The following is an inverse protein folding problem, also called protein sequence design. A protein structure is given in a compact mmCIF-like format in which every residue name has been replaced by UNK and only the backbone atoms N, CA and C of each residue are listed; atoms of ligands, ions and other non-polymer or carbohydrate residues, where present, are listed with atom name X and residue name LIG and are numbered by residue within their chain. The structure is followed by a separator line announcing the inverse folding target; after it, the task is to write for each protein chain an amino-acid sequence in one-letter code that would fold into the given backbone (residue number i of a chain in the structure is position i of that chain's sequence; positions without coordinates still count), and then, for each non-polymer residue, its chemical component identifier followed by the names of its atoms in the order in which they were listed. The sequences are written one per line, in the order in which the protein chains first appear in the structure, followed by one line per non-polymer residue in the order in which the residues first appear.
data_IF_217769570482
#
_entry.id   IF_217769570482
#
_cell.length_a   1.000
_cell.length_b   1.000
_cell.length_c   1.000
_cell.angle_alpha   90.00
_cell.angle_beta   90.00
_cell.angle_gamma   90.00
#
_symmetry.space_group_name_H-M   'P 1'
#
loop_
_entity.id
_entity.type
_entity.pdbx_description
1 polymer ?
#
# COMPACT_ATOMS: atom_id res chain seq x y z
N UNK A 1 -13.61 -5.65 -7.75
CA UNK A 1 -15.07 -5.59 -7.21
C UNK A 1 -14.47 -4.17 -6.08
N UNK A 2 -15.45 -4.06 -5.66
CA UNK A 2 -15.63 -3.17 -4.56
C UNK A 2 -16.34 -3.59 -3.46
N UNK A 3 -15.50 -3.66 -2.16
CA UNK A 3 -16.20 -3.64 -0.78
C UNK A 3 -15.85 -2.84 0.09
N UNK A 4 -17.19 -2.61 0.56
CA UNK A 4 -17.48 -1.36 2.01
C UNK A 4 -18.02 -1.74 3.24
N UNK A 5 -17.11 -2.36 4.04
CA UNK A 5 -17.53 -2.70 5.80
C UNK A 5 -17.16 -1.92 6.60
N UNK A 6 -17.43 -2.17 8.05
CA UNK A 6 -16.48 -1.11 9.51
C UNK A 6 -15.03 -1.66 9.11
N UNK A 7 -14.76 -3.01 9.11
CA UNK A 7 -13.77 -3.13 9.13
C UNK A 7 -13.46 -4.42 7.93
N UNK A 8 -12.61 -4.85 6.98
CA UNK A 8 -11.99 -6.11 6.36
C UNK A 8 -10.72 -6.45 6.56
N UNK A 9 -10.79 -7.88 6.73
CA UNK A 9 -9.41 -8.77 7.18
C UNK A 9 -9.95 -9.63 5.53
N UNK A 10 -8.63 -9.77 4.90
CA UNK A 10 -8.15 -10.47 4.08
C UNK A 10 -7.53 -11.55 4.16
N UNK A 11 -8.03 -13.08 5.04
CA UNK A 11 -7.10 -13.51 5.65
C UNK A 11 -6.48 -15.12 4.75
N UNK A 12 -6.87 -14.59 3.40
CA UNK A 12 -6.13 -15.57 2.59
C UNK A 12 -5.15 -14.41 1.47
N UNK A 13 -4.79 -15.09 0.09
CA UNK A 13 -4.39 -14.31 -0.75
C UNK A 13 -5.35 -13.73 -1.33
N UNK A 14 -5.12 -12.38 -1.81
CA UNK A 14 -5.97 -11.89 -2.79
C UNK A 14 -5.84 -11.50 -4.08
N UNK A 15 -6.25 -12.47 -5.36
CA UNK A 15 -5.23 -12.80 -6.39
C UNK A 15 -6.35 -12.87 -7.52
N UNK A 16 -6.12 -11.89 -9.13
CA UNK A 16 -6.93 -11.72 -9.85
C UNK A 16 -6.43 -10.59 -10.93
N UNK A 17 -7.42 -10.88 -12.21
CA UNK A 17 -6.59 -9.71 -12.96
C UNK A 17 -8.02 -8.92 -13.36
N UNK A 18 -8.15 -8.40 -11.93
CA UNK A 18 -9.70 -6.88 -11.87
C UNK A 18 -8.83 -6.16 -10.63
N UNK A 19 -9.10 -4.92 -11.14
CA UNK A 19 -9.52 -3.37 -9.77
C UNK A 19 -10.35 -4.40 -8.79
N UNK A 20 -9.59 -3.92 -7.67
CA UNK A 20 -9.80 -3.97 -6.14
C UNK A 20 -9.99 -2.91 -5.54
N UNK A 21 -11.25 -2.54 -4.89
CA UNK A 21 -11.25 -1.23 -4.12
C UNK A 21 -11.97 -1.68 -2.57
N UNK A 22 -10.68 -2.01 -1.57
CA UNK A 22 -11.44 -2.31 0.19
C UNK A 22 -11.51 -1.19 0.45
N UNK A 23 -12.65 -0.66 0.71
CA UNK A 23 -13.19 0.55 1.89
C UNK A 23 -13.67 -0.06 3.31
N UNK A 24 -12.55 0.18 4.30
CA UNK A 24 -13.14 -0.04 5.97
C UNK A 24 -13.28 1.14 6.55
N UNK A 25 -15.09 1.38 7.05
CA UNK A 25 -15.48 2.87 6.88
C UNK A 25 -14.56 3.19 8.56
N UNK A 26 -14.76 2.19 9.27
CA UNK A 26 -14.30 3.12 10.74
C UNK A 26 -13.09 2.06 11.28
N UNK A 27 -13.00 1.29 11.08
CA UNK A 27 -12.50 -0.14 11.25
C UNK A 27 -11.45 -0.35 10.31
N UNK A 28 -10.54 -1.45 10.68
CA UNK A 28 -9.02 -1.69 10.02
C UNK A 28 -8.85 -2.28 8.56
N UNK A 29 -8.36 -2.22 7.76
CA UNK A 29 -8.02 -2.69 6.41
C UNK A 29 -6.73 -3.79 6.75
N UNK A 30 -7.01 -5.13 6.90
CA UNK A 30 -6.09 -5.78 7.02
C UNK A 30 -5.99 -7.02 5.72
N UNK A 31 -4.61 -6.64 4.81
CA UNK A 31 -4.09 -7.85 4.42
C UNK A 31 -2.93 -9.03 5.04
N UNK A 32 -3.69 -9.78 5.37
CA UNK A 32 -3.02 -11.05 6.26
C UNK A 32 -2.09 -11.85 4.97
N UNK A 33 -2.00 -12.10 3.58
CA UNK A 33 -1.53 -12.82 2.66
C UNK A 33 -1.41 -11.90 1.35
N UNK A 34 -0.75 -11.66 0.90
CA UNK A 34 -0.50 -11.29 -0.58
C UNK A 34 -1.48 -11.06 -1.28
N UNK A 35 -1.18 -9.84 -2.09
CA UNK A 35 -2.37 -9.43 -2.90
C UNK A 35 -1.56 -9.05 -4.34
N UNK A 36 -2.56 -9.71 -5.38
CA UNK A 36 -2.48 -9.66 -6.64
C UNK A 36 -3.51 -8.99 -6.93
N UNK A 37 -3.87 -7.86 -7.96
CA UNK A 37 -4.85 -6.99 -8.81
C UNK A 37 -4.27 -6.34 -9.94
N UNK A 38 -5.17 -6.13 -10.38
CA UNK A 38 -4.54 -5.13 -11.61
C UNK A 38 -4.93 -3.99 -11.17
N UNK A 39 -5.65 -3.00 -10.53
CA UNK A 39 -5.49 -1.63 -9.32
C UNK A 39 -5.97 -2.47 -7.98
N UNK A 40 -5.18 -1.30 -6.81
CA UNK A 40 -5.75 -1.44 -5.87
C UNK A 40 -6.13 -0.25 -5.14
N UNK A 41 -7.49 -0.21 -4.40
CA UNK A 41 -7.13 0.93 -3.65
C UNK A 41 -7.57 1.01 -2.32
N UNK A 42 -6.71 0.67 -1.72
CA UNK A 42 -6.91 0.50 0.08
C UNK A 42 -7.43 1.71 0.54
N UNK A 43 -8.84 1.75 1.25
CA UNK A 43 -9.27 2.59 1.77
C UNK A 43 -9.61 2.49 3.49
N UNK A 44 -9.20 3.38 4.27
CA UNK A 44 -9.47 2.74 6.12
C UNK A 44 -8.69 3.70 6.78
N UNK A 45 -8.75 4.33 8.34
CA UNK A 45 -8.30 4.71 8.86
C UNK A 45 -6.77 4.33 9.39
N UNK A 46 -6.77 3.34 9.19
CA UNK A 46 -5.30 2.05 9.27
C UNK A 46 -5.38 0.90 8.38
N UNK A 47 -4.35 0.83 7.47
CA UNK A 47 -4.14 -0.64 6.66
C UNK A 47 -2.98 -0.81 7.04
N UNK A 48 -3.08 -2.45 7.26
CA UNK A 48 -2.08 -3.80 7.76
C UNK A 48 -1.51 -3.96 6.59
N UNK A 49 -0.46 -4.29 6.19
CA UNK A 49 0.31 -4.93 5.03
C UNK A 49 1.23 -6.05 6.11
N UNK A 50 1.28 -7.41 5.58
CA UNK A 50 1.50 -8.06 6.61
C UNK A 50 2.28 -9.20 5.73
N UNK A 51 2.23 -9.17 4.26
CA UNK A 51 2.97 -9.36 3.30
C UNK A 51 2.66 -8.49 1.85
N UNK A 52 3.63 -9.22 0.95
CA UNK A 52 3.99 -7.97 -0.16
C UNK A 52 2.71 -7.90 -1.20
N UNK A 53 2.60 -6.71 -1.78
CA UNK A 53 1.49 -6.76 -2.78
C UNK A 53 2.22 -6.29 -4.33
N UNK A 54 1.66 -7.17 -5.01
CA UNK A 54 1.66 -6.73 -6.54
C UNK A 54 0.39 -6.27 -7.50
N UNK A 55 0.57 -5.24 -7.70
CA UNK A 55 -0.90 -4.72 -8.88
C UNK A 55 0.23 -4.70 -10.32
N UNK A 56 -1.03 -5.12 -11.95
CA UNK A 56 -0.30 -4.87 -12.76
C UNK A 56 -0.50 -3.12 -13.08
N UNK A 57 -1.03 -2.28 -12.13
CA UNK A 57 -1.77 -0.92 -12.43
C UNK A 57 -1.32 -0.50 -10.96
N UNK A 58 -2.07 0.81 -10.61
CA UNK A 58 -1.76 1.31 -9.48
C UNK A 58 -2.24 1.39 -7.86
N UNK A 59 -1.70 1.83 -7.25
CA UNK A 59 -2.20 1.25 -5.60
C UNK A 59 -2.21 2.37 -5.36
N UNK A 60 -3.41 2.37 -4.22
CA UNK A 60 -3.58 3.55 -3.54
C UNK A 60 -3.66 3.57 -2.29
N UNK A 61 -3.26 4.07 -1.32
CA UNK A 61 -3.94 3.71 0.53
C UNK A 61 -3.67 5.06 0.65
N UNK A 62 -5.14 5.13 1.38
CA UNK A 62 -5.23 6.53 1.32
C UNK A 62 -5.85 6.56 3.22
N UNK A 63 -5.26 5.36 4.07
CA UNK A 63 -4.86 5.56 5.31
C UNK A 63 -3.61 5.18 6.01
N UNK A 64 -3.32 5.37 7.35
CA UNK A 64 -2.03 5.07 7.68
C UNK A 64 -1.60 3.59 7.54
N UNK A 65 -0.53 3.50 7.03
CA UNK A 65 0.01 2.30 6.46
C UNK A 65 1.07 1.45 7.45
N UNK A 66 0.76 0.02 7.74
CA UNK A 66 1.37 -0.51 9.03
C UNK A 66 1.92 -1.50 8.37
N UNK A 67 3.36 -1.69 8.65
CA UNK A 67 4.23 -2.89 7.69
C UNK A 67 4.39 -3.83 8.90
N UNK A 68 4.93 -5.02 8.67
CA UNK A 68 4.90 -5.92 9.76
C UNK A 68 5.84 -7.10 9.20
N UNK A 69 7.14 -6.95 8.09
CA UNK A 69 7.74 -7.31 7.61
C UNK A 69 8.24 -6.46 6.62
N UNK A 70 9.17 -6.83 6.10
CA UNK A 70 10.40 -6.13 4.97
C UNK A 70 8.91 -5.99 3.88
N UNK A 71 8.49 -5.32 3.50
CA UNK A 71 7.51 -5.60 2.13
C UNK A 71 7.99 -4.83 0.74
N UNK A 72 7.80 -5.81 0.26
CA UNK A 72 7.93 -4.91 -1.00
C UNK A 72 6.24 -4.70 -1.94
N UNK A 73 6.52 -3.35 -2.30
CA UNK A 73 5.29 -3.46 -3.04
C UNK A 73 5.40 -3.05 -4.42
N UNK A 74 4.72 -3.80 -5.20
CA UNK A 74 5.22 -3.38 -6.92
C UNK A 74 3.59 -2.86 -7.92
N UNK A 75 3.51 -1.54 -8.72
CA UNK A 75 2.71 -1.46 -9.33
C UNK A 75 3.51 -0.77 -10.23
N UNK A 76 2.32 0.11 -11.28
CA UNK A 76 2.62 0.70 -12.14
C UNK A 76 2.13 2.39 -11.76
N UNK A 77 2.27 2.81 -10.37
CA UNK A 77 1.98 4.34 -9.55
C UNK A 77 1.50 3.67 -8.20
N UNK A 78 2.59 4.39 -7.07
CA UNK A 78 2.07 3.90 -5.60
C UNK A 78 1.98 5.25 -5.19
N UNK A 79 0.49 5.44 -4.44
CA UNK A 79 0.43 6.62 -3.83
C UNK A 79 0.41 6.42 -2.08
N UNK A 80 0.73 6.78 -1.31
CA UNK A 80 0.64 7.28 -0.15
C UNK A 80 -0.18 8.28 0.57
N UNK A 81 -1.28 8.25 1.10
CA UNK A 81 -1.79 9.43 1.67
C UNK A 81 -1.69 9.45 2.75
N UNK A 82 -1.25 9.38 3.87
CA UNK A 82 -0.81 9.02 4.76
C UNK A 82 0.43 8.57 5.18
N UNK A 83 0.55 8.09 6.78
CA UNK A 83 1.60 8.07 7.32
C UNK A 83 2.22 6.70 6.37
N UNK A 84 3.53 6.05 7.35
CA UNK A 84 3.68 4.65 6.91
C UNK A 84 4.90 4.18 8.31
N UNK A 85 4.50 3.34 9.05
CA UNK A 85 4.93 3.04 9.96
C UNK A 85 5.17 1.35 10.00
N UNK A 86 7.09 0.95 10.57
CA UNK A 86 7.50 -0.28 10.36
C UNK A 86 8.74 -0.09 10.78
N UNK A 87 8.94 0.10 12.03
CA UNK A 87 10.51 0.75 13.16
C UNK A 87 11.37 -0.80 12.94
N UNK A 88 12.69 -0.18 12.10
CA UNK A 88 13.18 -1.67 11.65
C UNK A 88 13.12 -2.63 10.62
N UNK A 89 12.23 -2.12 9.72
CA UNK A 89 11.41 -2.81 8.79
C UNK A 89 11.81 -2.21 7.36
N UNK A 90 11.95 -2.71 6.39
CA UNK A 90 12.42 -2.08 5.07
C UNK A 90 11.26 -2.11 3.92
N UNK A 91 11.28 -1.08 3.25
CA UNK A 91 10.21 -0.85 2.21
C UNK A 91 10.66 -0.79 1.22
N UNK A 92 10.33 -1.62 -0.10
CA UNK A 92 11.05 -1.61 -1.59
C UNK A 92 9.45 -1.29 -2.14
N UNK A 93 9.42 0.07 -3.21
CA UNK A 93 8.08 0.58 -3.20
C UNK A 93 8.78 0.33 -4.81
N UNK A 94 8.28 -0.73 -5.97
CA UNK A 94 8.27 -0.16 -7.37
C UNK A 94 7.23 0.11 -8.06
N UNK A 95 7.25 1.37 -8.05
CA UNK A 95 6.25 1.88 -9.24
C UNK A 95 6.28 1.78 -10.62
N UNK A 96 7.15 1.93 -11.30
CA UNK A 96 7.27 1.14 -12.61
C UNK A 96 7.39 2.46 -13.42
N UNK A 97 6.82 3.06 -14.20
CA UNK A 97 6.40 4.04 -15.34
C UNK A 97 5.86 5.14 -14.27
N UNK A 98 4.84 4.71 -13.48
CA UNK A 98 4.02 5.83 -12.55
C UNK A 98 4.87 6.30 -11.81
N UNK A 99 3.98 7.46 -10.86
CA UNK A 99 4.45 8.36 -10.14
C UNK A 99 4.62 7.39 -8.50
N UNK A 100 5.44 7.59 -7.75
CA UNK A 100 5.54 7.07 -6.11
C UNK A 100 5.81 8.74 -5.15
N UNK A 101 4.80 8.71 -4.72
CA UNK A 101 4.23 9.61 -3.80
C UNK A 101 4.39 9.12 -2.06
N UNK A 102 4.80 10.16 -1.69
CA UNK A 102 5.09 9.82 0.41
C UNK A 102 4.59 11.37 0.85
N UNK A 103 2.86 11.01 1.12
CA UNK A 103 2.29 12.59 1.60
C UNK A 103 2.71 12.89 3.18
N UNK A 104 3.46 12.01 3.82
CA UNK A 104 3.25 12.04 5.21
C UNK A 104 4.42 11.30 5.55
N UNK A 105 4.92 11.74 7.16
CA UNK A 105 5.75 10.89 7.50
C UNK A 105 6.48 9.74 7.69
N UNK A 106 7.64 8.76 7.39
CA UNK A 106 7.60 7.19 7.21
C UNK A 106 8.89 7.39 8.06
N UNK A 107 8.08 6.28 8.81
CA UNK A 107 9.12 5.54 10.36
C UNK A 107 9.24 4.26 9.59
N UNK A 108 10.58 3.81 9.18
CA UNK A 108 11.22 2.85 8.88
C UNK A 108 12.28 2.58 8.97
N UNK A 109 13.17 1.20 8.61
CA UNK A 109 14.61 1.34 7.83
C UNK A 109 14.85 1.96 6.87
N UNK A 110 15.62 1.02 5.78
CA UNK A 110 15.55 1.67 4.54
C UNK A 110 14.15 1.90 3.61
N UNK A 111 14.62 2.32 2.67
CA UNK A 111 13.10 2.86 1.62
C UNK A 111 14.07 2.67 0.27
N UNK A 112 13.66 1.51 -0.16
CA UNK A 112 14.28 1.70 -1.93
C UNK A 112 13.13 2.22 -2.45
N UNK A 113 13.16 3.22 -3.23
CA UNK A 113 12.25 4.17 -4.04
C UNK A 113 12.54 3.31 -5.26
N UNK A 114 11.61 2.88 -5.96
CA UNK A 114 12.42 2.42 -7.76
C UNK A 114 11.17 2.95 -8.01
N UNK A 115 11.17 4.07 -9.32
CA UNK A 115 10.52 5.06 -9.60
C UNK A 115 11.08 5.01 -11.33
N UNK A 116 10.27 5.53 -12.43
CA UNK A 116 10.75 5.80 -13.15
C UNK A 116 10.18 7.23 -13.93
N UNK A 117 9.09 6.90 -12.77
CA UNK A 117 8.43 8.52 -13.14
C UNK A 117 8.76 9.24 -11.89
N UNK A 118 7.67 10.23 -11.23
CA UNK A 118 7.87 11.05 -10.36
C UNK A 118 8.29 10.21 -9.19
N UNK A 119 9.58 10.34 -8.21
CA UNK A 119 9.34 9.96 -6.93
C UNK A 119 9.05 11.67 -5.85
N UNK A 120 7.92 11.95 -5.33
CA UNK A 120 7.74 12.62 -4.14
C UNK A 120 7.87 12.23 -3.05
N UNK A 121 8.48 13.23 -2.47
CA UNK A 121 8.14 12.79 -0.82
C UNK A 121 7.49 14.68 -0.19
N UNK A 122 6.49 14.61 0.29
CA UNK A 122 5.64 15.67 0.45
C UNK A 122 6.35 16.31 1.93
N UNK A 123 6.87 15.69 2.49
CA UNK A 123 7.08 15.84 3.91
C UNK A 123 8.58 15.59 4.49
N UNK A 124 9.50 16.36 4.16
CA UNK A 124 10.87 16.51 4.09
C UNK A 124 11.17 17.24 5.46
N UNK A 125 11.64 16.76 6.64
CA UNK A 125 12.02 16.91 7.73
C UNK A 125 13.38 16.71 8.13
#
# INVERSE_FOLDING_TARGET
PTLSANGITFNNTVNGNSNLTANATTGKLTFEKTVGTSNLTASANTIDIKEDITTSGNQTYTGAVNLFKNTTLTGNGIIFNNTITGIGLDLIANSGTGNLTFTNDISLGNINANSTGTTTFNNVT
#
